data_IF_476571336060
#
_entry.id   IF_476571336060
#
_cell.length_a   1.000
_cell.length_b   1.000
_cell.length_c   1.000
_cell.angle_alpha   90.00
_cell.angle_beta   90.00
_cell.angle_gamma   90.00
#
_symmetry.space_group_name_H-M   'P 1'
#
loop_
_entity.id
_entity.type
_entity.pdbx_description
1 polymer ?
#
# COMPACT_ATOMS: atom_id res chain seq x y z
N UNK A 1 16.52 10.98 12.86
CA UNK A 1 16.43 9.48 13.28
C UNK A 1 15.57 9.33 14.08
N UNK A 2 15.12 10.08 15.14
CA UNK A 2 13.92 9.65 16.15
C UNK A 2 12.45 10.15 15.74
N UNK A 3 12.06 10.90 14.64
CA UNK A 3 10.95 11.34 14.27
C UNK A 3 9.97 10.06 13.59
N UNK A 4 10.90 9.40 12.97
CA UNK A 4 10.30 8.09 12.33
C UNK A 4 9.86 7.05 13.27
N UNK A 5 10.41 6.79 14.19
CA UNK A 5 10.22 5.35 15.22
C UNK A 5 9.12 6.31 16.40
N UNK A 6 8.65 7.36 16.25
CA UNK A 6 8.18 7.56 16.78
C UNK A 6 6.28 7.89 16.39
N UNK A 7 6.13 8.09 15.19
CA UNK A 7 4.92 7.54 13.98
C UNK A 7 4.71 6.70 14.10
N UNK A 8 6.05 5.57 13.94
CA UNK A 8 5.48 4.00 13.19
C UNK A 8 4.77 3.67 14.45
N UNK A 9 5.03 3.89 15.75
CA UNK A 9 5.02 3.68 17.17
C UNK A 9 3.19 4.10 17.46
N UNK A 10 3.33 5.30 17.06
CA UNK A 10 1.88 5.00 17.29
C UNK A 10 0.72 4.79 16.32
N UNK A 11 1.57 5.01 15.40
CA UNK A 11 0.34 3.91 14.35
C UNK A 11 0.29 2.71 14.17
N UNK A 12 1.01 2.15 15.07
CA UNK A 12 1.03 0.49 15.55
C UNK A 12 -0.23 0.34 16.75
N UNK A 13 0.31 1.54 17.49
CA UNK A 13 -1.23 1.49 18.76
C UNK A 13 -2.32 2.19 18.04
N UNK A 14 -2.82 2.44 17.71
CA UNK A 14 -3.99 2.96 16.63
C UNK A 14 -4.56 1.86 16.20
N UNK A 15 -3.38 0.70 15.46
CA UNK A 15 -3.91 -0.58 15.15
C UNK A 15 -4.40 -1.68 15.88
N UNK A 16 -3.72 -1.49 16.52
CA UNK A 16 -3.35 -2.41 18.17
C UNK A 16 -4.80 -2.10 18.88
N UNK A 17 -5.06 -1.13 18.77
CA UNK A 17 -6.82 -0.76 19.97
C UNK A 17 -7.67 -1.27 18.76
N UNK A 18 -7.77 -0.68 17.69
CA UNK A 18 -8.96 -1.08 16.80
C UNK A 18 -8.89 -2.60 16.27
N UNK A 19 -7.94 -3.15 16.22
CA UNK A 19 -8.00 -4.66 15.43
C UNK A 19 -7.04 -5.47 16.27
N UNK A 20 -6.55 -5.70 17.41
CA UNK A 20 -5.99 -6.46 18.44
C UNK A 20 -4.57 -6.90 17.35
N UNK A 21 -4.38 -6.10 16.53
CA UNK A 21 -3.28 -6.51 15.80
C UNK A 21 -2.07 -5.53 14.84
N UNK A 22 -0.64 -5.74 14.94
CA UNK A 22 -0.21 -4.14 13.81
C UNK A 22 -0.38 -4.75 12.14
N UNK A 23 -0.40 -4.08 11.68
CA UNK A 23 -0.21 -4.37 9.99
C UNK A 23 0.96 -5.06 9.65
N UNK A 24 2.18 -4.91 10.70
CA UNK A 24 3.66 -5.83 10.46
C UNK A 24 3.78 -7.23 10.93
N UNK A 25 1.85 -7.37 11.87
CA UNK A 25 2.08 -9.22 12.33
C UNK A 25 0.78 -9.21 12.08
N UNK A 26 0.25 -8.83 10.99
CA UNK A 26 -1.77 -9.26 11.08
C UNK A 26 -1.30 -10.04 9.72
N UNK A 27 -2.64 -10.88 9.97
CA UNK A 27 -2.60 -12.07 9.38
C UNK A 27 -3.29 -11.49 7.59
N UNK A 28 -3.48 -11.95 6.67
CA UNK A 28 -3.88 -11.71 5.73
C UNK A 28 -5.45 -10.99 5.44
N UNK A 29 -6.14 -11.73 6.13
CA UNK A 29 -7.87 -11.29 6.25
C UNK A 29 -7.70 -9.87 7.08
N UNK A 30 -6.98 -9.64 7.72
CA UNK A 30 -6.68 -8.67 8.88
C UNK A 30 -6.41 -7.24 7.93
N UNK A 31 -4.90 -7.80 7.33
CA UNK A 31 -5.00 -6.46 6.62
C UNK A 31 -5.19 -6.19 5.28
N UNK A 32 -5.85 -6.91 4.77
CA UNK A 32 -6.84 -6.48 3.56
C UNK A 32 -8.33 -5.99 4.31
N UNK A 33 -8.57 -6.20 5.93
CA UNK A 33 -9.70 -5.38 5.95
C UNK A 33 -9.04 -4.01 6.77
N UNK A 34 -7.97 -3.84 6.91
CA UNK A 34 -7.53 -2.59 7.26
C UNK A 34 -7.16 -1.71 6.74
N UNK A 35 -6.72 -2.20 5.18
CA UNK A 35 -6.86 -1.52 3.83
C UNK A 35 -8.26 -0.91 3.30
N UNK A 36 -9.35 -1.89 3.18
CA UNK A 36 -10.45 -1.77 2.95
C UNK A 36 -11.37 -0.80 4.39
N UNK A 37 -11.25 -0.53 5.48
CA UNK A 37 -11.45 0.43 6.72
C UNK A 37 -10.91 2.08 6.07
N UNK A 38 -9.57 1.77 6.05
CA UNK A 38 -8.84 2.85 5.50
C UNK A 38 -9.77 3.63 4.55
N UNK A 39 -9.86 3.05 3.50
CA UNK A 39 -10.50 4.02 2.41
C UNK A 39 -11.92 4.41 2.39
N UNK A 40 -12.95 3.47 3.28
CA UNK A 40 -14.32 3.33 4.00
C UNK A 40 -13.99 4.79 4.93
N UNK A 41 -13.24 4.90 5.65
CA UNK A 41 -13.12 6.33 6.61
C UNK A 41 -12.49 7.10 5.36
N UNK A 42 -12.66 7.56 4.45
CA UNK A 42 -12.05 8.41 3.57
C UNK A 42 -10.79 8.84 3.03
N UNK A 43 -9.72 8.03 3.02
CA UNK A 43 -8.61 8.06 3.04
C UNK A 43 -7.88 8.10 1.17
N UNK A 44 -7.82 9.55 0.76
CA UNK A 44 -7.26 9.96 -0.10
C UNK A 44 -5.71 9.42 -0.86
N UNK A 45 -5.55 9.02 -1.92
CA UNK A 45 -3.99 8.20 -1.82
C UNK A 45 -3.42 9.87 -2.96
N UNK A 46 -2.33 9.40 -3.09
CA UNK A 46 -1.33 9.85 -4.82
C UNK A 46 -0.95 9.24 -5.60
N UNK A 47 -2.58 9.41 -6.54
CA UNK A 47 -2.56 8.65 -7.64
C UNK A 47 -1.49 9.25 -9.15
N UNK A 48 -1.21 10.37 -8.54
CA UNK A 48 -0.31 11.17 -10.03
C UNK A 48 0.60 11.85 -8.71
N UNK A 49 1.62 12.18 -9.94
CA UNK A 49 1.91 11.70 -10.89
C UNK A 49 2.31 10.62 -10.85
N UNK A 50 1.56 10.17 -12.62
CA UNK A 50 2.11 8.66 -12.26
C UNK A 50 3.72 8.72 -13.04
N UNK A 51 4.81 7.35 -12.36
CA UNK A 51 5.88 7.16 -12.68
C UNK A 51 6.23 7.00 -13.99
N UNK A 52 6.96 7.58 -15.04
CA UNK A 52 7.17 7.25 -16.53
C UNK A 52 8.63 6.89 -16.23
N UNK A 53 9.55 7.27 -16.08
CA UNK A 53 10.56 6.81 -15.89
C UNK A 53 11.11 5.80 -14.34
N UNK A 54 12.13 4.94 -14.99
CA UNK A 54 13.19 4.33 -14.06
C UNK A 54 13.16 5.45 -12.44
N UNK A 55 14.05 6.36 -13.15
CA UNK A 55 14.21 7.27 -11.87
C UNK A 55 12.81 8.04 -10.89
N UNK A 56 12.03 8.04 -11.84
CA UNK A 56 10.99 8.71 -10.66
C UNK A 56 9.81 7.58 -10.06
N UNK A 57 10.09 5.87 -10.78
CA UNK A 57 9.42 4.58 -9.68
C UNK A 57 10.53 4.41 -8.79
N UNK A 58 11.83 5.10 -8.91
CA UNK A 58 12.89 4.12 -7.96
C UNK A 58 13.08 5.74 -6.41
N UNK A 59 12.05 6.69 -6.80
CA UNK A 59 12.13 7.73 -6.19
C UNK A 59 11.36 7.27 -4.98
N UNK A 60 9.93 7.00 -5.50
CA UNK A 60 8.83 5.94 -5.19
C UNK A 60 9.39 5.13 -3.92
N UNK A 61 9.64 4.11 -4.24
CA UNK A 61 10.61 3.20 -4.10
C UNK A 61 11.36 3.68 -2.45
N UNK A 62 12.48 4.66 -2.89
CA UNK A 62 13.23 4.82 -1.66
C UNK A 62 12.33 5.45 -0.30
N UNK A 63 11.56 6.16 -1.22
CA UNK A 63 10.47 7.08 0.09
C UNK A 63 9.82 5.60 0.60
N UNK A 64 9.25 5.19 0.42
CA UNK A 64 8.53 3.59 0.88
C UNK A 64 9.41 2.75 1.76
N UNK A 65 10.81 2.55 1.41
CA UNK A 65 11.92 2.02 1.94
C UNK A 65 11.85 2.72 3.51
N UNK A 66 11.40 3.88 3.86
CA UNK A 66 11.90 4.89 4.90
C UNK A 66 10.98 4.13 5.89
N UNK A 67 9.79 4.04 5.50
CA UNK A 67 8.44 3.40 6.20
C UNK A 67 8.23 2.21 6.40
N UNK A 68 7.96 1.74 8.25
CA UNK A 68 8.03 0.77 8.70
C UNK A 68 7.06 -0.08 8.53
N UNK A 69 6.34 -1.13 8.37
CA UNK A 69 5.37 -2.19 7.92
C UNK A 69 3.95 -1.84 9.06
N UNK A 70 4.16 -0.88 10.07
CA UNK A 70 3.30 -0.60 10.75
C UNK A 70 2.49 0.59 10.23
N UNK A 71 3.42 1.80 9.29
CA UNK A 71 2.95 2.66 8.53
C UNK A 71 1.78 2.55 7.32
N UNK A 72 1.30 0.84 7.34
CA UNK A 72 0.29 0.82 6.28
C UNK A 72 -0.30 1.88 5.72
N UNK A 73 -1.27 3.09 6.13
CA UNK A 73 -1.52 4.19 6.11
C UNK A 73 -0.94 5.31 5.10
N UNK A 74 0.42 5.22 5.45
CA UNK A 74 1.61 6.48 4.97
C UNK A 74 1.88 5.25 3.44
N UNK A 75 2.40 4.41 3.87
CA UNK A 75 2.39 3.57 2.57
C UNK A 75 1.86 3.19 1.21
N UNK A 76 0.69 3.33 1.24
CA UNK A 76 -1.04 3.31 0.62
C UNK A 76 -1.00 4.54 0.11
N UNK A 77 -1.07 5.98 0.83
CA UNK A 77 -0.78 7.18 0.50
C UNK A 77 0.58 7.35 -0.67
N UNK A 78 1.79 6.69 -0.21
CA UNK A 78 2.84 7.09 -0.89
C UNK A 78 2.64 6.40 -2.57
N UNK A 79 2.01 5.32 -2.31
CA UNK A 79 1.73 3.92 -3.67
C UNK A 79 1.21 4.42 -4.76
N UNK A 80 0.12 5.57 -3.72
CA UNK A 80 -1.14 5.93 -4.84
C UNK A 80 -2.13 4.66 -5.14
N UNK A 81 -2.14 4.15 -3.72
CA UNK A 81 -3.48 2.78 -3.97
C UNK A 81 -4.96 3.36 -4.05
N UNK A 82 -5.43 2.23 -4.69
CA UNK A 82 -7.08 2.15 -5.36
C UNK A 82 -7.21 1.42 -5.31
N UNK A 83 -9.10 0.85 -4.72
CA UNK A 83 -9.85 0.11 -4.40
C UNK A 83 -10.51 0.06 -5.86
N UNK A 84 -10.18 0.47 -6.95
CA UNK A 84 -11.03 0.14 -8.22
C UNK A 84 -9.57 0.51 -8.99
N UNK A 85 -9.88 0.06 -10.69
CA UNK A 85 -9.23 0.37 -11.43
C UNK A 85 -8.99 1.71 -11.88
N UNK A 86 -7.60 1.81 -12.39
CA UNK A 86 -6.97 3.65 -12.84
C UNK A 86 -6.95 3.49 -14.47
N UNK A 87 -7.34 4.89 -14.77
CA UNK A 87 -7.16 5.57 -16.04
C UNK A 87 -7.86 4.56 -16.89
N UNK A 88 -7.95 5.12 -18.13
CA UNK A 88 -8.48 4.73 -19.90
C UNK A 88 -8.63 3.59 -20.08
N UNK A 89 -7.43 2.86 -19.97
CA UNK A 89 -6.85 1.47 -19.64
C UNK A 89 -7.40 0.52 -19.05
N UNK A 90 -8.17 0.92 -17.64
CA UNK A 90 -8.93 0.08 -16.66
C UNK A 90 -7.64 -0.73 -15.94
N UNK A 91 -6.45 0.06 -15.89
CA UNK A 91 -5.26 -0.37 -15.38
C UNK A 91 -5.50 -1.09 -14.27
N UNK A 92 -5.09 -2.56 -13.90
CA UNK A 92 -5.59 -3.34 -12.41
C UNK A 92 -4.52 -3.94 -11.98
N UNK A 93 -4.32 -4.44 -10.72
CA UNK A 93 -3.32 -5.35 -10.06
C UNK A 93 -3.31 -6.55 -10.58
N UNK A 94 -4.45 -7.47 -11.14
CA UNK A 94 -4.63 -8.66 -11.75
C UNK A 94 -3.41 -8.54 -13.34
N UNK A 95 -3.20 -7.19 -13.81
CA UNK A 95 -2.18 -7.22 -14.99
C UNK A 95 -0.82 -7.09 -14.66
N UNK A 96 -0.61 -6.27 -13.27
CA UNK A 96 0.51 -6.40 -12.59
C UNK A 96 1.48 -6.92 -12.41
N UNK A 97 2.84 -6.90 -13.11
CA UNK A 97 4.33 -7.69 -13.12
C UNK A 97 4.28 -8.19 -11.16
N UNK A 98 4.24 -7.27 -10.52
CA UNK A 98 4.22 -7.61 -8.93
C UNK A 98 2.92 -8.31 -8.42
N UNK A 99 1.76 -8.56 -9.18
CA UNK A 99 0.71 -9.50 -8.53
C UNK A 99 0.53 -10.46 -8.71
N UNK A 100 0.47 -11.85 -7.13
CA UNK A 100 0.52 -12.93 -7.49
C UNK A 100 -0.79 -13.45 -7.06
N UNK A 101 -1.11 -13.94 -8.22
CA UNK A 101 -3.31 -14.22 -8.65
C UNK A 101 -3.28 -15.25 -7.67
N UNK A 102 -2.46 -16.43 -7.49
CA UNK A 102 -2.86 -17.39 -6.17
C UNK A 102 -2.86 -17.13 -4.70
N UNK A 103 -2.44 -15.58 -4.55
CA UNK A 103 -2.24 -15.00 -3.03
C UNK A 103 -2.64 -13.98 -2.94
N UNK A 104 -3.49 -13.17 -3.98
CA UNK A 104 -4.24 -12.00 -4.04
C UNK A 104 -2.94 -10.93 -2.96
N UNK A 105 -1.98 -11.17 -3.43
CA UNK A 105 -0.65 -9.93 -3.08
C UNK A 105 -0.36 -9.40 -3.98
N UNK A 106 0.21 -8.71 -3.31
CA UNK A 106 1.38 -7.08 -4.18
C UNK A 106 3.04 -7.58 -3.75
N UNK A 107 3.42 -8.28 -4.57
CA UNK A 107 4.90 -8.91 -4.15
C UNK A 107 6.27 -7.80 -4.57
N UNK A 108 6.00 -6.47 -4.23
CA UNK A 108 6.19 -5.69 -4.65
C UNK A 108 7.07 -5.30 -2.74
N UNK A 109 8.52 -5.41 -2.99
CA UNK A 109 9.27 -5.68 -1.49
C UNK A 109 9.05 -4.84 -0.73
N UNK A 110 8.48 -3.35 -1.28
CA UNK A 110 8.84 -2.21 -0.15
C UNK A 110 7.23 -2.01 0.37
N UNK A 111 5.63 -2.84 -0.34
CA UNK A 111 4.75 -2.68 0.13
C UNK A 111 4.21 -3.97 0.66
N UNK A 112 4.50 -4.94 -0.52
CA UNK A 112 4.36 -6.67 0.29
C UNK A 112 3.12 -6.65 1.32
N UNK A 113 1.54 -6.18 0.45
CA UNK A 113 0.39 -6.06 1.01
C UNK A 113 -0.30 -7.02 -0.04
N UNK A 114 -1.82 -7.39 0.83
CA UNK A 114 -3.05 -7.87 0.23
C UNK A 114 -3.20 -6.87 -0.79
N UNK A 115 -3.63 -7.75 -1.74
CA UNK A 115 -4.03 -6.85 -3.09
C UNK A 115 -5.64 -7.59 -3.89
N UNK A 116 -6.40 -7.11 -4.28
CA UNK A 116 -8.04 -7.63 -4.72
C UNK A 116 -7.24 -7.57 -6.87
N UNK A 117 -7.65 -8.11 -7.34
CA UNK A 117 -7.48 -8.10 -9.26
C UNK A 117 -7.59 -6.89 -9.14
N UNK A 118 -8.80 -5.86 -8.63
CA UNK A 118 -9.31 -5.55 -9.06
C UNK A 118 -8.87 -3.37 -8.64
N UNK A 119 -7.81 -3.80 -7.92
CA UNK A 119 -7.46 -2.48 -7.31
C UNK A 119 -6.41 -1.92 -8.17
N UNK A 120 -5.84 -0.97 -7.36
CA UNK A 120 -4.57 -0.22 -8.00
C UNK A 120 -3.54 0.43 -7.97
N UNK A 121 -2.30 0.54 -7.92
CA UNK A 121 -1.65 1.84 -7.38
C UNK A 121 -0.58 2.42 -8.33
N UNK A 122 -0.07 3.27 -8.32
CA UNK A 122 0.89 3.94 -9.05
C UNK A 122 2.07 3.58 -9.89
N UNK A 123 2.61 2.21 -8.85
CA UNK A 123 3.56 1.47 -9.31
C UNK A 123 3.26 0.62 -9.83
N UNK A 124 1.68 0.33 -10.51
CA UNK A 124 1.52 -0.62 -11.67
C UNK A 124 2.48 -0.44 -12.75
N UNK A 125 2.91 -2.07 -12.96
CA UNK A 125 3.56 -2.07 -14.15
C UNK A 125 3.21 -3.11 -14.88
N UNK A 126 3.67 -3.72 -16.47
CA UNK A 126 3.87 -4.84 -17.12
C UNK A 126 4.72 -5.34 -17.84
#
# INVERSE_FOLDING_TARGET
>A
MSDQSDAAAKARDGYMEKYGQAPADADHATLLKMIEDHFADGLTTQVEPFPETDREFAKILDRLRTMSADQLRDKLVESGWLLEPYGEDQMRCQECMYYLVHRRWCDLPELNLPAEPDWYCRLWRI
#
